data_IF_112877832580
#
_entry.id   IF_112877832580
#
_cell.length_a   1.000
_cell.length_b   1.000
_cell.length_c   1.000
_cell.angle_alpha   90.00
_cell.angle_beta   90.00
_cell.angle_gamma   90.00
#
_symmetry.space_group_name_H-M   'P 1'
#
loop_
_entity.id
_entity.type
_entity.pdbx_description
1 polymer ?
#
# COMPACT_ATOMS: atom_id res chain seq x y z
N UNK A 1 -33.54 23.49 13.18
CA UNK A 1 -32.55 22.66 12.81
C UNK A 1 -32.41 22.20 11.43
N UNK A 2 -30.82 22.34 10.94
CA UNK A 2 -31.14 22.42 9.28
C UNK A 2 -30.43 21.54 8.97
N UNK A 3 -31.47 20.65 8.23
CA UNK A 3 -30.96 19.47 7.28
C UNK A 3 -29.96 18.93 6.75
N UNK A 4 -29.06 20.59 6.09
CA UNK A 4 -28.01 20.59 5.55
C UNK A 4 -26.76 19.89 6.05
N UNK A 5 -26.69 20.40 7.72
CA UNK A 5 -25.50 20.13 8.63
C UNK A 5 -25.51 18.66 8.83
N UNK A 6 -26.52 17.39 9.00
CA UNK A 6 -26.78 16.17 9.15
C UNK A 6 -25.89 15.85 7.83
N UNK A 7 -26.34 16.16 6.18
CA UNK A 7 -25.83 16.08 4.77
C UNK A 7 -24.16 15.49 5.09
N UNK A 8 -23.48 17.17 5.53
CA UNK A 8 -22.03 17.32 5.41
C UNK A 8 -21.33 16.28 6.27
N UNK A 9 -21.84 16.06 7.65
CA UNK A 9 -21.02 15.14 8.26
C UNK A 9 -20.88 13.47 7.72
N UNK A 10 -22.72 13.10 7.02
CA UNK A 10 -22.42 12.18 6.84
C UNK A 10 -21.87 11.48 5.35
N UNK A 11 -21.24 12.63 4.28
CA UNK A 11 -20.89 12.27 3.27
C UNK A 11 -19.18 12.40 3.61
N UNK A 12 -18.81 12.79 4.69
CA UNK A 12 -17.33 12.75 5.16
C UNK A 12 -16.74 11.89 5.41
N UNK A 13 -17.89 10.86 6.61
CA UNK A 13 -17.46 9.99 7.04
C UNK A 13 -17.25 8.47 6.26
N UNK A 14 -18.28 8.71 5.35
CA UNK A 14 -18.50 7.75 4.12
C UNK A 14 -17.31 7.81 3.14
N UNK A 15 -16.44 8.63 3.25
CA UNK A 15 -15.02 8.80 2.24
C UNK A 15 -14.40 8.34 3.14
N UNK A 16 -14.12 8.85 4.04
CA UNK A 16 -13.02 8.40 5.24
C UNK A 16 -12.87 6.82 5.39
N UNK A 17 -14.17 6.22 5.27
CA UNK A 17 -14.30 4.66 5.46
C UNK A 17 -13.67 3.97 4.36
N UNK A 18 -14.27 4.44 3.31
CA UNK A 18 -13.73 4.29 2.02
C UNK A 18 -12.41 4.37 1.45
N UNK A 19 -11.89 5.47 2.31
CA UNK A 19 -9.91 5.39 2.21
C UNK A 19 -9.35 4.63 2.84
N UNK A 20 -10.10 4.33 4.20
CA UNK A 20 -9.40 3.41 4.90
C UNK A 20 -9.59 1.97 4.42
N UNK A 21 -10.38 1.49 3.42
CA UNK A 21 -10.71 0.09 3.09
C UNK A 21 -9.75 0.05 1.73
N UNK A 22 -9.63 1.15 1.37
CA UNK A 22 -8.58 1.35 -0.09
C UNK A 22 -7.11 1.09 0.52
N UNK A 23 -6.74 1.74 1.99
CA UNK A 23 -5.42 1.78 2.39
C UNK A 23 -5.50 0.05 2.89
N UNK A 24 -6.24 -0.45 3.43
CA UNK A 24 -6.20 -2.22 3.94
C UNK A 24 -6.22 -2.66 3.00
N UNK A 25 -6.97 -2.64 1.44
CA UNK A 25 -6.67 -3.32 0.69
C UNK A 25 -4.99 -2.91 0.02
N UNK A 26 -4.52 -2.09 -0.24
CA UNK A 26 -3.19 -1.50 -0.88
C UNK A 26 -2.17 -2.33 0.38
N UNK A 27 -2.67 -2.27 1.65
CA UNK A 27 -1.31 -3.40 2.47
C UNK A 27 -1.39 -4.67 2.19
N UNK A 28 -3.26 -5.09 1.88
CA UNK A 28 -2.83 -6.40 1.69
C UNK A 28 -2.82 -6.61 0.31
N UNK A 29 -2.31 -6.18 -0.71
CA UNK A 29 -1.86 -6.51 -1.99
C UNK A 29 -0.16 -6.40 -1.88
N UNK A 30 0.63 -5.12 -1.39
CA UNK A 30 2.04 -5.09 -0.65
C UNK A 30 2.37 -6.63 -0.22
N UNK A 31 1.21 -6.67 1.21
CA UNK A 31 1.79 -8.13 1.65
C UNK A 31 1.56 -9.53 1.08
N UNK A 32 0.81 -9.43 -0.11
CA UNK A 32 0.65 -10.50 -1.26
C UNK A 32 1.54 -10.49 -1.96
N UNK A 33 2.14 -9.53 -2.53
CA UNK A 33 3.28 -9.63 -3.45
C UNK A 33 4.76 -9.87 -2.63
N UNK A 34 4.60 -9.51 -1.75
CA UNK A 34 6.21 -9.50 -0.43
C UNK A 34 6.31 -11.16 -0.41
N UNK A 35 5.03 -11.81 -0.11
CA UNK A 35 4.85 -13.01 0.19
C UNK A 35 5.00 -14.23 -1.01
N UNK A 36 4.49 -13.92 -2.15
CA UNK A 36 4.17 -14.62 -2.87
C UNK A 36 5.02 -14.59 -4.28
N UNK A 37 5.74 -13.16 -4.89
CA UNK A 37 6.13 -12.45 -5.94
C UNK A 37 7.72 -12.99 -5.74
N UNK A 38 8.25 -12.97 -4.07
CA UNK A 38 9.39 -13.02 -4.09
C UNK A 38 9.65 -14.51 -3.95
N UNK A 39 8.86 -15.15 -3.17
CA UNK A 39 8.71 -16.76 -3.25
C UNK A 39 8.52 -17.05 -4.86
N UNK A 40 8.12 -16.63 -5.72
CA UNK A 40 8.38 -16.80 -7.01
C UNK A 40 9.36 -16.86 -7.90
N UNK A 41 10.07 -15.73 -7.91
CA UNK A 41 11.39 -15.18 -8.22
C UNK A 41 12.17 -16.03 -7.47
N UNK A 42 12.40 -16.46 -6.21
CA UNK A 42 13.19 -16.86 -5.40
C UNK A 42 13.29 -18.54 -6.14
N UNK A 43 12.06 -18.95 -6.95
CA UNK A 43 12.07 -20.30 -7.07
C UNK A 43 12.57 -20.53 -8.75
N UNK A 44 12.39 -19.48 -9.26
CA UNK A 44 13.33 -18.93 -10.76
C UNK A 44 14.92 -18.96 -10.57
N UNK A 45 15.45 -19.66 -9.36
CA UNK A 45 16.66 -19.62 -8.90
C UNK A 45 16.86 -21.16 -9.52
N UNK A 46 18.14 -20.76 -10.60
CA UNK A 46 18.14 -22.12 -11.45
C UNK A 46 19.54 -22.83 -10.46
N UNK A 47 19.65 -24.42 -10.16
CA UNK A 47 21.16 -24.97 -9.06
C UNK A 47 22.02 -24.71 -10.12
N UNK A 48 23.62 -24.46 -10.20
CA UNK A 48 24.29 -24.43 -10.21
C UNK A 48 25.02 -25.70 -11.50
N UNK A 49 24.14 -26.51 -11.02
CA UNK A 49 24.28 -28.30 -11.87
C UNK A 49 23.21 -28.45 -12.98
N UNK A 50 22.39 -27.26 -13.12
CA UNK A 50 21.05 -27.39 -14.29
C UNK A 50 22.01 -27.14 -15.37
N UNK A 51 23.16 -26.36 -15.50
CA UNK A 51 23.79 -26.06 -16.50
C UNK A 51 25.24 -26.63 -16.76
N UNK A 52 24.96 -27.88 -17.58
CA UNK A 52 26.39 -27.70 -18.23
C UNK A 52 26.79 -27.47 -19.31
N UNK A 53 25.55 -26.91 -19.83
CA UNK A 53 25.48 -26.05 -21.67
C UNK A 53 25.79 -24.72 -21.98
N UNK A 54 25.68 -23.64 -20.47
CA UNK A 54 25.51 -22.70 -20.90
C UNK A 54 26.66 -22.09 -19.96
N UNK A 55 27.95 -22.60 -20.60
CA UNK A 55 29.65 -22.09 -20.48
C UNK A 55 29.80 -20.73 -20.58
N UNK A 56 28.79 -19.90 -21.18
CA UNK A 56 28.91 -18.79 -22.05
C UNK A 56 28.50 -17.26 -21.44
N UNK A 57 28.00 -17.05 -20.26
CA UNK A 57 27.69 -15.89 -19.22
C UNK A 57 26.53 -16.03 -19.34
N UNK A 58 25.91 -17.20 -19.49
CA UNK A 58 24.37 -16.73 -19.63
C UNK A 58 23.70 -17.31 -18.11
N UNK A 59 24.22 -18.16 -17.38
CA UNK A 59 24.19 -18.28 -16.35
C UNK A 59 24.24 -16.58 -14.85
N UNK A 60 25.36 -15.65 -15.57
CA UNK A 60 25.46 -14.90 -15.12
C UNK A 60 24.56 -13.65 -15.43
N UNK A 61 23.67 -13.68 -16.51
CA UNK A 61 22.81 -13.35 -16.76
C UNK A 61 21.63 -13.36 -16.41
N UNK A 62 21.21 -14.63 -16.02
CA UNK A 62 20.11 -15.38 -15.32
C UNK A 62 20.04 -14.57 -13.61
N UNK A 63 21.61 -14.69 -13.31
CA UNK A 63 21.69 -14.28 -11.59
C UNK A 63 21.45 -12.87 -11.81
N UNK A 64 21.73 -12.02 -12.54
CA UNK A 64 21.63 -10.32 -12.73
C UNK A 64 19.81 -10.43 -12.49
N UNK A 65 19.37 -11.22 -13.98
CA UNK A 65 17.65 -10.58 -14.62
C UNK A 65 17.38 -11.51 -12.63
N UNK A 66 17.44 -12.46 -12.23
CA UNK A 66 16.64 -12.55 -10.75
C UNK A 66 16.85 -11.36 -9.76
N UNK A 67 18.14 -10.78 -9.62
CA UNK A 67 18.05 -10.23 -8.54
C UNK A 67 17.34 -8.94 -9.35
N UNK A 68 17.79 -8.51 -10.46
CA UNK A 68 16.70 -7.46 -10.77
C UNK A 68 15.29 -7.29 -10.66
N UNK A 69 14.51 -8.53 -10.84
CA UNK A 69 13.79 -9.07 -11.07
C UNK A 69 12.81 -9.03 -9.33
N UNK A 70 14.13 -9.37 -8.06
CA UNK A 70 13.69 -9.24 -6.64
C UNK A 70 13.67 -7.93 -6.27
N UNK A 71 14.85 -7.16 -6.63
CA UNK A 71 14.82 -5.40 -6.30
C UNK A 71 13.12 -4.57 -6.96
N UNK A 72 13.24 -5.21 -7.83
CA UNK A 72 12.06 -4.34 -8.71
C UNK A 72 10.29 -4.52 -7.97
N UNK A 73 10.55 -5.89 -7.78
CA UNK A 73 9.49 -6.50 -6.76
C UNK A 73 9.47 -5.68 -5.34
N UNK A 74 10.91 -5.53 -4.32
CA UNK A 74 10.70 -4.87 -3.53
C UNK A 74 10.43 -3.57 -3.36
N UNK A 75 11.17 -2.82 -4.39
CA UNK A 75 10.92 -1.66 -4.41
C UNK A 75 9.13 -1.16 -5.20
N UNK A 76 8.50 -1.76 -6.24
CA UNK A 76 7.05 -2.15 -5.84
C UNK A 76 5.97 -1.97 -4.74
N UNK A 77 6.29 -2.85 -3.78
CA UNK A 77 5.62 -3.17 -2.59
C UNK A 77 6.14 -1.81 -1.70
N UNK A 78 7.11 -1.34 -1.40
CA UNK A 78 7.71 -0.41 -1.27
C UNK A 78 6.52 1.32 -1.26
N UNK A 79 6.58 1.18 -2.91
CA UNK A 79 5.88 2.66 -3.34
C UNK A 79 4.21 2.46 -3.21
N UNK A 80 3.65 0.80 -3.00
CA UNK A 80 2.05 0.73 -2.57
C UNK A 80 2.01 0.81 -1.31
N UNK A 81 3.05 0.53 -0.22
CA UNK A 81 3.11 0.98 1.47
C UNK A 81 3.66 2.17 1.28
N UNK A 82 3.76 2.82 1.04
CA UNK A 82 4.12 4.77 0.74
C UNK A 82 2.99 5.40 0.37
N UNK A 83 2.15 4.92 -0.42
CA UNK A 83 1.08 5.58 -1.33
C UNK A 83 -0.05 5.45 -0.09
N UNK A 84 0.02 4.13 0.41
CA UNK A 84 -1.04 3.55 1.67
C UNK A 84 -0.82 4.46 2.40
N UNK A 85 0.12 5.04 2.73
CA UNK A 85 0.84 6.34 4.29
C UNK A 85 0.51 7.23 4.10
N UNK A 86 0.54 7.78 2.62
CA UNK A 86 -0.25 8.98 2.13
C UNK A 86 -1.44 9.31 2.36
N UNK A 87 -2.09 8.42 2.09
CA UNK A 87 -3.97 8.18 2.34
C UNK A 87 -4.07 7.87 3.50
N UNK A 88 -3.69 7.33 4.08
CA UNK A 88 -3.15 7.22 6.49
C UNK A 88 -3.70 8.92 6.52
N UNK A 89 -2.52 9.62 6.20
CA UNK A 89 -2.16 11.31 6.15
C UNK A 89 -3.00 11.69 6.17
N UNK A 90 -4.39 11.87 5.13
CA UNK A 90 -5.42 11.94 4.18
C UNK A 90 -6.35 11.83 5.44
N UNK A 91 -6.76 10.82 5.72
CA UNK A 91 -7.38 10.30 6.88
C UNK A 91 -7.83 10.77 7.97
N UNK A 92 -6.24 11.00 8.41
CA UNK A 92 -5.98 11.67 10.05
C UNK A 92 -6.11 12.90 10.29
N UNK A 93 -5.89 13.11 8.68
CA UNK A 93 -6.14 15.08 8.32
C UNK A 93 -7.92 15.41 8.80
N UNK A 94 -8.28 14.39 7.71
CA UNK A 94 -9.76 14.63 8.05
C UNK A 94 -10.97 14.16 9.60
N UNK A 95 -9.86 13.19 10.06
CA UNK A 95 -10.42 12.94 11.50
C UNK A 95 -10.11 13.90 12.64
N UNK A 96 -9.17 14.97 12.30
CA UNK A 96 -8.69 15.88 13.52
C UNK A 96 -9.70 17.07 13.05
N UNK A 97 -9.82 17.30 11.85
CA UNK A 97 -10.90 18.48 11.54
C UNK A 97 -12.49 18.04 12.09
N UNK A 98 -13.11 16.98 12.26
CA UNK A 98 -14.52 16.59 12.67
C UNK A 98 -14.06 16.92 14.02
N UNK A 99 -13.33 15.87 14.92
CA UNK A 99 -12.98 16.62 16.37
C UNK A 99 -12.83 18.06 16.65
N UNK A 100 -12.00 18.67 15.77
CA UNK A 100 -11.97 20.07 15.94
C UNK A 100 -13.46 20.67 15.98
N UNK A 101 -14.10 20.51 14.91
CA UNK A 101 -15.66 21.24 14.52
C UNK A 101 -16.82 20.45 15.94
N UNK A 102 -16.21 19.44 16.14
CA UNK A 102 -17.53 18.93 17.39
C UNK A 102 -16.94 19.68 18.30
N UNK A 103 -15.89 19.66 19.39
CA UNK A 103 -15.33 20.57 20.11
C UNK A 103 -15.89 22.18 19.75
N UNK A 104 -16.47 22.83 18.85
CA UNK A 104 -16.48 24.28 18.43
C UNK A 104 -18.11 24.35 18.80
N UNK A 105 -18.71 23.14 18.24
CA UNK A 105 -20.19 23.26 18.48
C UNK A 105 -20.44 22.97 20.08
N UNK A 106 -19.84 21.92 20.52
CA UNK A 106 -20.14 22.21 22.50
C UNK A 106 -20.00 23.45 22.77
N UNK A 107 -18.89 23.84 22.77
CA UNK A 107 -18.09 25.08 23.41
C UNK A 107 -19.38 26.61 22.77
N UNK A 108 -19.97 26.41 22.40
CA UNK A 108 -21.02 27.44 21.05
C UNK A 108 -22.63 27.24 21.75
N UNK A 109 -22.85 26.32 22.72
CA UNK A 109 -23.69 26.00 23.45
C UNK A 109 -24.36 26.00 24.79
N UNK A 110 -22.84 26.51 25.18
CA UNK A 110 -22.67 26.79 27.12
C UNK A 110 -22.63 28.55 26.74
#
# INVERSE_FOLDING_TARGET
>A
MRAGEAVAMSGYSMNVEKLQQMVAKMNETATTYDNKLKAEIARLHMPGGAFPVLDGGAAGAYETMQTAAADASLALTDAIRDAASAVQKVIDHYKRMEAAHGRAFDTALN
#
